data_IF_505913922299
#
_entry.id   IF_505913922299
#
_cell.length_a   1.000
_cell.length_b   1.000
_cell.length_c   1.000
_cell.angle_alpha   90.00
_cell.angle_beta   90.00
_cell.angle_gamma   90.00
#
_symmetry.space_group_name_H-M   'P 1'
#
loop_
_entity.id
_entity.type
_entity.pdbx_description
1 polymer ?
#
# COMPACT_ATOMS: atom_id res chain seq x y z
N UNK A 1 -19.43 27.43 4.21
CA UNK A 1 -18.99 27.37 2.64
C UNK A 1 -17.81 27.79 3.04
N UNK A 2 -16.18 27.31 2.79
CA UNK A 2 -15.06 27.49 2.32
C UNK A 2 -15.25 27.87 1.49
N UNK A 3 -14.73 29.46 0.81
CA UNK A 3 -14.78 30.18 0.09
C UNK A 3 -13.54 29.81 -1.03
N UNK A 4 -14.18 30.02 -2.45
CA UNK A 4 -12.72 29.51 -3.67
C UNK A 4 -11.60 29.56 -3.48
N UNK A 5 -10.29 29.32 -3.45
CA UNK A 5 -9.07 30.37 -3.43
C UNK A 5 -8.23 30.10 -4.80
N UNK A 6 -7.69 30.72 -5.39
CA UNK A 6 -7.02 29.80 -6.47
C UNK A 6 -5.36 29.42 -5.76
N UNK A 7 -4.97 29.68 -4.76
CA UNK A 7 -3.75 28.94 -4.18
C UNK A 7 -4.15 27.62 -3.43
N UNK A 8 -5.15 27.11 -3.34
CA UNK A 8 -5.69 26.14 -2.71
C UNK A 8 -6.68 25.27 -3.88
N UNK A 9 -5.69 25.69 -5.46
CA UNK A 9 -6.19 24.94 -6.48
C UNK A 9 -6.01 23.18 -6.62
N UNK A 10 -6.63 22.55 -6.99
CA UNK A 10 -6.33 21.14 -6.82
C UNK A 10 -4.89 20.77 -7.72
N UNK A 11 -3.81 20.50 -7.43
CA UNK A 11 -2.79 19.55 -8.64
C UNK A 11 -3.78 18.23 -9.19
N UNK A 12 -3.26 18.16 -10.33
CA UNK A 12 -4.06 17.06 -10.95
C UNK A 12 -2.81 16.12 -11.10
N UNK A 13 -2.86 15.15 -11.17
CA UNK A 13 -1.91 13.53 -10.85
C UNK A 13 -0.50 13.71 -11.55
N UNK A 14 -0.93 14.35 -12.95
CA UNK A 14 0.17 14.29 -13.99
C UNK A 14 1.27 15.63 -13.07
N UNK A 15 0.40 16.74 -12.78
CA UNK A 15 1.22 17.93 -11.98
C UNK A 15 1.89 17.28 -10.72
N UNK A 16 1.29 16.55 -9.81
CA UNK A 16 1.69 15.61 -8.35
C UNK A 16 3.31 14.89 -8.98
N UNK A 17 3.37 14.17 -9.99
CA UNK A 17 4.54 12.69 -10.17
C UNK A 17 5.44 13.94 -10.59
N UNK A 18 5.05 15.01 -11.86
CA UNK A 18 5.91 15.68 -12.04
C UNK A 18 6.98 16.42 -10.59
N UNK A 19 5.93 17.07 -10.18
CA UNK A 19 6.79 17.40 -9.21
C UNK A 19 7.54 16.15 -7.91
N UNK A 20 7.09 15.69 -7.81
CA UNK A 20 7.96 14.33 -7.07
C UNK A 20 9.27 14.28 -7.98
N UNK A 21 8.51 13.51 -9.20
CA UNK A 21 10.05 13.36 -10.25
C UNK A 21 11.11 14.47 -10.18
N UNK A 22 10.76 15.83 -9.89
CA UNK A 22 11.73 16.85 -10.19
C UNK A 22 12.36 16.89 -8.95
N UNK A 23 11.66 16.44 -7.76
CA UNK A 23 12.67 16.21 -6.35
C UNK A 23 14.10 15.31 -6.07
N UNK A 24 15.19 15.83 -6.07
CA UNK A 24 16.11 15.10 -5.94
C UNK A 24 16.55 14.13 -7.32
N UNK A 25 16.56 12.16 -6.53
CA UNK A 25 16.50 12.21 -7.41
C UNK A 25 15.46 11.24 -8.23
N UNK A 26 13.79 11.91 -7.96
CA UNK A 26 12.82 11.91 -8.31
C UNK A 26 12.19 10.43 -7.62
N UNK A 27 12.98 9.89 -6.36
CA UNK A 27 12.54 8.77 -5.38
C UNK A 27 11.64 7.65 -5.94
N UNK A 28 12.67 7.77 -7.12
CA UNK A 28 12.11 6.02 -8.38
C UNK A 28 10.98 6.28 -9.12
N UNK A 29 10.45 8.01 -9.46
CA UNK A 29 9.84 7.90 -10.40
C UNK A 29 10.54 7.82 -11.90
N UNK A 30 10.51 7.24 -12.54
CA UNK A 30 11.35 7.21 -14.11
C UNK A 30 10.58 7.91 -14.52
N UNK A 31 10.93 8.02 -16.52
CA UNK A 31 10.39 9.24 -17.48
C UNK A 31 9.01 8.15 -17.72
N UNK A 32 8.85 7.16 -17.58
CA UNK A 32 7.64 5.83 -17.98
C UNK A 32 6.66 6.62 -17.03
N UNK A 33 6.75 7.05 -15.68
CA UNK A 33 5.82 7.19 -14.44
C UNK A 33 5.28 8.83 -15.05
N UNK A 34 6.02 9.02 -15.15
CA UNK A 34 5.96 11.06 -15.65
C UNK A 34 5.44 10.63 -17.05
N UNK A 35 5.30 9.96 -17.87
CA UNK A 35 4.90 9.83 -19.32
C UNK A 35 3.44 9.74 -19.36
N UNK A 36 3.03 8.64 -18.18
CA UNK A 36 2.20 8.01 -17.90
C UNK A 36 1.27 9.17 -16.68
N UNK A 37 1.54 9.85 -16.54
CA UNK A 37 1.16 10.85 -15.51
C UNK A 37 0.66 10.15 -14.54
N UNK A 38 1.41 8.82 -13.83
CA UNK A 38 0.55 7.94 -12.79
C UNK A 38 2.12 7.58 -11.94
N UNK A 39 2.06 7.20 -10.52
CA UNK A 39 3.10 6.83 -10.16
C UNK A 39 3.06 5.34 -10.03
N UNK A 40 3.13 4.48 -11.06
CA UNK A 40 3.23 3.68 -10.88
C UNK A 40 4.99 3.19 -11.38
N UNK A 41 5.90 2.52 -10.70
CA UNK A 41 7.59 2.41 -10.73
C UNK A 41 7.75 0.94 -10.18
N UNK A 42 8.80 0.46 -10.35
CA UNK A 42 9.34 -0.63 -9.57
C UNK A 42 11.28 0.05 -8.96
N UNK A 43 11.22 -0.35 -7.94
CA UNK A 43 13.35 -0.73 -7.83
C UNK A 43 13.16 -2.15 -7.17
N UNK A 44 14.73 -2.46 -7.53
CA UNK A 44 15.13 -3.77 -6.44
C UNK A 44 15.93 -3.29 -5.49
N UNK A 45 16.01 -4.12 -4.29
CA UNK A 45 16.36 -3.98 -3.27
C UNK A 45 17.96 -4.45 -3.87
N UNK A 46 19.10 -4.02 -3.67
CA UNK A 46 20.36 -4.39 -4.12
C UNK A 46 21.45 -5.20 -3.27
N UNK A 47 21.78 -6.70 -3.62
CA UNK A 47 22.36 -7.63 -3.14
C UNK A 47 20.83 -8.43 -2.87
N UNK A 48 19.81 -8.85 -3.52
CA UNK A 48 19.03 -9.12 -3.06
C UNK A 48 17.84 -9.75 -4.49
N UNK A 49 17.25 -10.79 -3.79
CA UNK A 49 16.12 -11.25 -5.38
C UNK A 49 14.93 -10.30 -5.05
N UNK A 50 15.01 -9.00 -4.13
CA UNK A 50 13.52 -8.34 -3.77
C UNK A 50 13.42 -7.68 -4.70
N UNK A 51 11.99 -7.28 -5.20
CA UNK A 51 11.56 -6.23 -5.95
C UNK A 51 10.35 -5.35 -5.30
N UNK A 52 10.29 -4.32 -5.35
CA UNK A 52 9.22 -3.64 -5.20
C UNK A 52 8.38 -3.22 -6.30
N UNK A 53 7.19 -3.06 -6.54
CA UNK A 53 5.95 -2.73 -7.59
C UNK A 53 5.23 -1.41 -6.26
N UNK A 54 5.03 -0.23 -7.22
CA UNK A 54 4.53 0.72 -6.17
C UNK A 54 3.32 0.77 -7.07
N UNK A 55 2.57 1.20 -6.64
CA UNK A 55 1.03 1.33 -7.67
C UNK A 55 0.57 2.38 -6.77
N UNK A 56 -0.22 3.02 -8.15
CA UNK A 56 -1.44 4.19 -7.39
C UNK A 56 -2.71 3.64 -7.76
N UNK A 57 -3.45 3.64 -6.31
CA UNK A 57 -4.69 2.90 -6.52
C UNK A 57 -5.80 4.31 -6.11
N UNK A 58 -5.33 5.49 -6.04
CA UNK A 58 -6.39 6.44 -5.86
C UNK A 58 -7.14 6.62 -6.93
N UNK A 59 -8.53 7.10 -6.71
CA UNK A 59 -9.42 7.52 -7.55
C UNK A 59 -9.21 8.59 -8.37
N UNK A 60 -8.66 9.19 -9.54
CA UNK A 60 -9.08 10.19 -9.82
C UNK A 60 -10.27 10.93 -10.01
N UNK A 61 -11.63 10.39 -9.96
CA UNK A 61 -12.47 10.79 -9.49
C UNK A 61 -12.81 11.43 -8.09
N UNK A 62 -12.47 11.02 -7.48
CA UNK A 62 -12.15 11.72 -5.87
C UNK A 62 -12.89 10.65 -4.91
N UNK A 63 -13.27 9.20 -5.21
CA UNK A 63 -13.88 8.42 -4.24
C UNK A 63 -12.43 8.40 -2.83
N UNK A 64 -12.85 7.93 -1.82
CA UNK A 64 -12.39 7.43 -0.87
C UNK A 64 -11.53 5.77 -1.22
N UNK A 65 -12.13 5.10 -1.80
CA UNK A 65 -12.20 3.98 -1.90
C UNK A 65 -11.06 4.01 -3.09
N UNK A 66 -9.81 2.62 -3.12
CA UNK A 66 -9.71 2.53 -4.18
C UNK A 66 -9.85 2.05 -5.41
N UNK A 67 -8.80 2.74 -6.68
CA UNK A 67 -9.67 1.54 -7.85
C UNK A 67 -8.70 1.23 -8.88
N UNK A 68 -8.93 0.27 -9.10
CA UNK A 68 -7.78 -1.07 -10.38
C UNK A 68 -8.92 -1.23 -11.09
N UNK A 69 -8.36 -1.27 -12.52
CA UNK A 69 -9.11 -1.46 -13.74
C UNK A 69 -8.54 -2.60 -14.56
N UNK A 70 -8.98 -3.37 -15.69
CA UNK A 70 -7.93 -4.27 -16.50
C UNK A 70 -6.97 -3.35 -16.82
N UNK A 71 -7.56 -2.21 -17.18
CA UNK A 71 -6.26 -1.56 -18.32
C UNK A 71 -5.15 -1.26 -17.12
N UNK A 72 -5.20 -1.10 -16.13
CA UNK A 72 -3.87 -1.02 -15.10
C UNK A 72 -2.89 -2.58 -14.85
N UNK A 73 -3.82 -3.30 -15.17
CA UNK A 73 -3.50 -4.71 -14.82
C UNK A 73 -2.78 -4.73 -16.50
N UNK A 74 -2.85 -4.75 -17.87
CA UNK A 74 -2.78 -5.22 -18.69
C UNK A 74 -1.30 -3.90 -18.86
N UNK A 75 -1.59 -2.80 -18.80
CA UNK A 75 -0.94 -1.97 -19.43
C UNK A 75 0.48 -1.64 -18.37
N UNK A 76 0.37 -1.46 -17.02
CA UNK A 76 1.14 -1.57 -16.28
C UNK A 76 1.61 -2.51 -15.13
N UNK A 77 1.01 -2.83 -14.41
CA UNK A 77 1.03 -3.85 -13.29
C UNK A 77 1.49 -5.62 -13.79
N UNK A 78 0.36 -6.17 -14.63
CA UNK A 78 0.72 -7.28 -15.46
C UNK A 78 2.02 -7.17 -16.22
N UNK A 79 2.33 -6.40 -17.14
CA UNK A 79 4.20 -6.37 -17.53
C UNK A 79 5.13 -6.35 -16.53
N UNK A 80 4.86 -5.51 -15.49
CA UNK A 80 5.90 -5.46 -14.09
C UNK A 80 6.09 -6.75 -13.39
N UNK A 81 5.12 -7.64 -13.26
CA UNK A 81 4.78 -8.97 -12.26
C UNK A 81 5.49 -10.21 -13.26
N UNK A 82 5.18 -10.29 -14.69
CA UNK A 82 6.09 -11.24 -15.43
C UNK A 82 7.35 -10.58 -15.85
N UNK A 83 7.69 -8.76 -16.09
CA UNK A 83 9.49 -9.15 -15.82
C UNK A 83 9.90 -9.55 -14.48
N UNK A 84 9.24 -9.23 -13.47
CA UNK A 84 9.98 -9.58 -12.22
C UNK A 84 9.69 -11.22 -12.23
N UNK A 85 8.82 -11.86 -12.61
CA UNK A 85 8.78 -13.32 -12.67
C UNK A 85 9.92 -13.68 -13.92
N UNK A 86 10.51 -13.27 -14.80
CA UNK A 86 11.07 -13.53 -15.88
C UNK A 86 12.87 -13.08 -15.46
N UNK A 87 12.89 -12.21 -14.07
CA UNK A 87 14.35 -12.07 -13.79
C UNK A 87 14.74 -12.76 -12.18
N UNK A 88 13.67 -13.77 -12.27
CA UNK A 88 13.40 -14.34 -10.53
C UNK A 88 13.31 -13.46 -9.66
N UNK A 89 12.63 -12.67 -9.54
CA UNK A 89 12.57 -11.73 -8.19
C UNK A 89 11.08 -11.93 -7.63
N UNK A 90 11.67 -11.75 -6.30
CA UNK A 90 10.21 -11.87 -5.27
C UNK A 90 9.57 -10.70 -5.36
N UNK A 91 8.34 -10.32 -5.31
CA UNK A 91 8.05 -9.03 -5.62
C UNK A 91 6.72 -8.88 -4.16
N UNK A 92 7.52 -7.69 -3.50
CA UNK A 92 6.16 -6.45 -2.72
C UNK A 92 5.61 -5.97 -3.42
N UNK A 93 4.25 -5.90 -3.65
CA UNK A 93 3.61 -5.29 -4.55
C UNK A 93 2.68 -4.22 -3.20
N UNK A 94 3.32 -2.69 -3.79
CA UNK A 94 3.13 -1.65 -2.43
C UNK A 94 1.93 -0.80 -3.43
N UNK A 95 0.78 -0.56 -2.48
CA UNK A 95 -0.26 0.40 -2.63
C UNK A 95 -1.12 1.40 -1.40
N UNK A 96 -1.36 2.47 -1.69
CA UNK A 96 -2.40 3.08 -0.97
C UNK A 96 -3.41 2.06 -0.06
N UNK A 97 -4.32 1.61 -1.00
CA UNK A 97 -5.53 0.75 -0.80
C UNK A 97 -5.21 -0.79 -0.79
N UNK A 98 -5.73 -1.20 0.23
CA UNK A 98 -5.68 -2.37 0.46
C UNK A 98 -6.48 -3.68 -0.10
N UNK A 99 -6.36 -4.60 -0.57
CA UNK A 99 -7.69 -5.58 -1.57
C UNK A 99 -9.07 -5.49 -1.08
N UNK A 100 -9.48 -5.42 0.16
CA UNK A 100 -11.05 -5.25 0.82
C UNK A 100 -11.43 -3.75 0.86
N UNK A 101 -10.33 -2.81 -0.03
CA UNK A 101 -10.95 -1.55 0.11
C UNK A 101 -10.94 -1.05 -1.12
N UNK A 102 -11.02 -1.44 -2.48
CA UNK A 102 -11.26 -1.54 -3.58
C UNK A 102 -12.92 -0.81 -3.48
N UNK A 103 -13.43 -0.10 -4.80
CA UNK A 103 -14.79 -0.05 -4.99
C UNK A 103 -14.48 0.64 -6.52
N UNK A 104 -15.38 1.04 -6.75
CA UNK A 104 -15.71 1.10 -8.45
C UNK A 104 -15.90 2.46 -8.79
N UNK A 105 -14.97 3.60 -7.72
CA UNK A 105 -14.62 4.86 -8.21
C UNK A 105 -15.49 5.70 -8.47
N UNK A 106 -17.14 5.31 -7.72
CA UNK A 106 -18.40 5.91 -6.95
C UNK A 106 -18.28 5.95 -5.31
N UNK A 107 -18.56 7.59 -4.95
CA UNK A 107 -18.69 7.37 -3.61
C UNK A 107 -20.05 8.22 -3.48
N UNK A 108 -20.96 7.88 -2.17
CA UNK A 108 -21.78 9.17 -2.28
C UNK A 108 -21.71 10.70 -2.70
N UNK A 109 -21.98 10.92 -3.59
CA UNK A 109 -21.85 12.66 -3.59
C UNK A 109 -20.03 12.95 -4.49
N UNK A 110 -19.77 11.92 -4.90
CA UNK A 110 -18.27 12.38 -5.77
C UNK A 110 -18.04 10.72 -6.35
N UNK A 111 -16.76 10.82 -7.05
CA UNK A 111 -16.78 10.30 -7.79
C UNK A 111 -17.15 10.08 -9.20
N UNK A 112 -16.56 8.64 -9.88
CA UNK A 112 -17.30 8.45 -11.40
C UNK A 112 -17.88 6.61 -10.95
N UNK A 113 -18.56 5.89 -11.17
CA UNK A 113 -18.80 4.82 -11.47
C UNK A 113 -18.00 4.06 -12.99
N UNK A 114 -16.94 3.06 -12.33
CA UNK A 114 -16.06 1.99 -13.70
C UNK A 114 -16.85 0.84 -13.31
N UNK A 115 -17.80 0.46 -14.62
CA UNK A 115 -18.40 -1.07 -14.57
C UNK A 115 -17.22 -1.92 -14.45
N UNK A 116 -16.26 -1.58 -15.10
CA UNK A 116 -15.02 -2.31 -15.39
C UNK A 116 -14.19 -2.64 -14.02
N UNK A 117 -14.37 -1.65 -12.95
CA UNK A 117 -13.41 -2.03 -11.50
C UNK A 117 -13.48 -3.58 -11.09
N UNK A 118 -12.16 -3.66 -10.82
CA UNK A 118 -11.86 -5.12 -9.85
C UNK A 118 -12.76 -5.17 -8.57
N UNK A 119 -13.04 -6.14 -8.36
CA UNK A 119 -13.65 -6.64 -7.01
C UNK A 119 -12.26 -6.81 -6.40
N UNK A 120 -12.33 -6.84 -4.75
CA UNK A 120 -11.75 -7.44 -4.03
C UNK A 120 -11.07 -8.88 -4.55
N UNK A 121 -12.17 -9.86 -4.70
CA UNK A 121 -12.05 -10.81 -5.18
C UNK A 121 -11.00 -11.01 -6.47
N UNK A 122 -11.11 -10.20 -7.31
CA UNK A 122 -10.57 -10.28 -8.88
C UNK A 122 -8.89 -9.68 -8.69
N UNK A 123 -9.04 -8.97 -7.47
CA UNK A 123 -7.81 -8.42 -7.52
C UNK A 123 -6.75 -9.56 -6.77
N UNK A 124 -7.28 -10.04 -5.73
CA UNK A 124 -6.81 -10.96 -4.95
C UNK A 124 -6.29 -12.46 -5.76
N UNK A 125 -7.26 -12.53 -6.92
CA UNK A 125 -7.04 -13.95 -7.86
C UNK A 125 -5.88 -13.58 -8.80
N UNK A 126 -5.67 -12.55 -9.39
CA UNK A 126 -4.74 -11.73 -10.34
C UNK A 126 -3.46 -11.60 -9.70
N UNK A 127 -3.49 -11.12 -8.71
CA UNK A 127 -2.13 -10.78 -7.74
C UNK A 127 -1.79 -12.45 -6.77
N UNK A 128 -2.81 -13.50 -6.74
CA UNK A 128 -2.05 -14.76 -6.36
C UNK A 128 -2.09 -15.90 -8.15
N UNK A 129 -2.26 -15.10 -8.55
CA UNK A 129 -1.73 -15.65 -10.38
C UNK A 129 -0.03 -16.11 -10.46
N UNK A 130 0.71 -15.10 -9.65
CA UNK A 130 2.19 -14.75 -9.02
C UNK A 130 2.53 -14.93 -8.35
N UNK A 131 3.19 -16.57 -8.81
CA UNK A 131 4.18 -17.35 -7.53
C UNK A 131 5.76 -16.20 -7.11
N UNK A 132 6.00 -15.43 -7.75
CA UNK A 132 6.86 -14.37 -7.04
C UNK A 132 6.06 -13.41 -6.03
N UNK A 133 4.88 -12.86 -6.17
CA UNK A 133 4.39 -12.26 -5.24
C UNK A 133 4.41 -12.85 -3.75
N UNK A 134 4.94 -12.17 -2.61
CA UNK A 134 5.09 -12.14 -1.19
C UNK A 134 4.28 -11.45 -0.54
N UNK A 135 4.18 -10.54 -0.87
CA UNK A 135 3.75 -9.95 -0.06
C UNK A 135 2.98 -8.65 -0.97
N UNK A 136 1.65 -8.32 -0.48
CA UNK A 136 0.61 -6.68 -0.73
C UNK A 136 0.77 -5.96 0.91
N UNK A 137 1.43 -5.23 0.61
CA UNK A 137 1.74 -3.51 1.58
C UNK A 137 1.11 -2.61 1.10
N UNK A 138 0.05 -2.42 2.11
CA UNK A 138 -0.82 -1.49 1.94
C UNK A 138 -1.26 -1.03 3.47
N UNK A 139 -1.98 0.38 3.05
CA UNK A 139 -2.49 1.31 3.99
C UNK A 139 -3.93 1.49 3.95
N UNK A 140 -4.46 3.08 3.81
CA UNK A 140 -5.67 3.00 3.74
C UNK A 140 -6.93 3.66 5.22
N UNK A 141 -6.89 1.78 5.66
CA UNK A 141 -7.45 1.28 6.79
C UNK A 141 -7.05 2.11 8.60
N UNK A 142 -5.84 2.53 8.36
CA UNK A 142 -5.31 2.87 9.67
C UNK A 142 -5.28 2.53 10.83
N UNK A 143 -5.38 1.19 10.20
CA UNK A 143 -5.01 -0.15 11.71
C UNK A 143 -3.95 -0.99 11.05
N UNK A 144 -3.30 -1.77 12.22
CA UNK A 144 -2.38 -2.64 11.60
C UNK A 144 -3.07 -3.56 11.12
N UNK A 145 -2.84 -4.62 10.21
CA UNK A 145 -3.74 -5.75 9.67
C UNK A 145 -2.40 -6.74 9.24
N UNK A 146 -2.75 -8.17 9.45
CA UNK A 146 -2.09 -8.93 8.26
C UNK A 146 -2.97 -9.89 8.32
N UNK A 147 -2.96 -10.58 7.00
CA UNK A 147 -4.35 -11.55 6.44
C UNK A 147 -3.36 -12.47 5.51
N UNK A 148 -3.30 -13.96 5.50
CA UNK A 148 -3.08 -14.73 4.75
C UNK A 148 -3.99 -14.56 3.25
N UNK A 149 -3.77 -14.32 2.05
CA UNK A 149 -4.22 -14.61 0.86
C UNK A 149 -4.43 -15.84 0.26
N UNK A 150 -5.30 -16.52 0.27
CA UNK A 150 -5.17 -17.89 -0.20
C UNK A 150 -6.33 -17.84 -1.72
N UNK A 151 -6.07 -17.55 -2.84
CA UNK A 151 -6.71 -17.60 -4.01
C UNK A 151 -7.17 -18.84 -4.47
N UNK A 152 -8.18 -19.08 -5.17
CA UNK A 152 -8.50 -20.34 -5.50
C UNK A 152 -7.75 -20.69 -6.77
N UNK A 153 -6.68 -21.87 -6.38
CA UNK A 153 -5.88 -22.61 -7.67
C UNK A 153 -4.88 -21.72 -8.09
N UNK A 154 -4.80 -20.26 -7.31
CA UNK A 154 -3.20 -19.53 -7.47
C UNK A 154 -2.42 -20.07 -6.11
N UNK A 155 -0.97 -19.01 -5.87
CA UNK A 155 -0.04 -19.05 -4.48
C UNK A 155 -0.95 -18.07 -4.05
N UNK A 156 -0.50 -18.17 -2.57
CA UNK A 156 -1.33 -18.45 -1.46
C UNK A 156 0.51 -16.95 -0.85
N UNK A 157 -0.39 -15.76 -0.55
CA UNK A 157 0.52 -14.81 -0.28
C UNK A 157 -0.20 -13.58 0.99
N UNK A 158 0.77 -12.78 1.83
CA UNK A 158 0.49 -12.22 2.46
C UNK A 158 -0.07 -10.69 2.55
N UNK A 159 -0.91 -10.10 2.92
CA UNK A 159 -1.43 -9.08 2.96
C UNK A 159 -1.43 -8.12 4.36
N UNK A 160 -0.42 -7.12 4.30
CA UNK A 160 -0.13 -6.03 5.01
C UNK A 160 -0.54 -4.84 5.22
N UNK A 161 -1.13 -4.25 6.23
CA UNK A 161 -1.46 -3.05 6.50
C UNK A 161 -0.78 -2.43 7.58
N UNK A 162 -0.29 -1.12 7.32
CA UNK A 162 0.15 -0.19 8.21
C UNK A 162 -0.48 0.80 8.56
N UNK A 163 -0.44 1.53 9.92
CA UNK A 163 -1.18 2.19 11.26
C UNK A 163 -0.85 3.39 9.84
N UNK A 164 -2.00 4.74 10.21
CA UNK A 164 -1.66 5.73 10.03
C UNK A 164 -0.95 6.20 11.41
N UNK A 165 0.09 7.28 11.21
CA UNK A 165 1.10 7.96 11.75
C UNK A 165 0.16 9.12 12.66
N UNK A 166 -1.00 9.34 12.16
CA UNK A 166 -2.00 10.10 12.65
C UNK A 166 -2.51 9.96 14.21
N UNK A 167 -3.04 8.23 13.73
CA UNK A 167 -4.25 8.35 14.68
C UNK A 167 -3.26 7.22 15.43
N UNK A 168 -4.42 7.15 16.64
CA UNK A 168 -3.72 6.29 17.97
C UNK A 168 -3.32 5.01 17.29
N UNK A 169 -2.32 4.15 17.43
CA UNK A 169 -1.09 4.57 18.74
C UNK A 169 -0.20 5.51 17.76
N UNK A 170 -0.18 6.22 17.05
CA UNK A 170 0.88 6.69 16.03
C UNK A 170 1.95 5.65 16.36
N UNK A 171 1.62 4.57 15.38
CA UNK A 171 2.83 3.42 15.44
C UNK A 171 3.47 3.64 13.55
N UNK A 172 4.76 3.02 14.02
CA UNK A 172 5.24 2.57 12.43
C UNK A 172 5.43 0.95 12.17
N UNK A 173 6.07 0.33 11.39
CA UNK A 173 5.83 -1.33 11.07
C UNK A 173 7.25 -0.98 10.34
N UNK A 174 8.22 -2.16 11.31
CA UNK A 174 9.87 -2.33 10.84
C UNK A 174 9.02 -4.03 9.86
N UNK A 175 9.27 -4.24 8.68
CA UNK A 175 9.28 -5.21 7.68
C UNK A 175 10.59 -5.67 7.76
N UNK A 176 10.76 -6.98 8.15
CA UNK A 176 12.33 -7.79 7.42
C UNK A 176 11.81 -9.06 6.47
N UNK A 177 12.28 -9.01 5.69
CA UNK A 177 12.39 -10.45 4.81
C UNK A 177 13.56 -11.36 5.15
N UNK A 178 13.05 -12.11 5.41
CA UNK A 178 14.72 -13.40 5.55
C UNK A 178 14.29 -14.72 5.14
N UNK A 179 15.60 -14.68 4.30
CA UNK A 179 15.42 -16.51 3.26
C UNK A 179 15.70 -17.42 4.79
N UNK A 180 15.05 -18.55 4.79
CA UNK A 180 15.57 -19.41 5.42
C UNK A 180 16.50 -20.69 4.99
N UNK A 181 16.94 -20.30 3.96
CA UNK A 181 17.96 -21.31 3.23
C UNK A 181 17.27 -22.52 3.23
N UNK A 182 15.94 -22.38 3.02
CA UNK A 182 15.14 -24.19 3.42
C UNK A 182 13.46 -24.06 2.35
N UNK A 183 13.75 -23.27 1.34
CA UNK A 183 12.98 -22.99 0.62
C UNK A 183 11.64 -22.41 0.93
N UNK A 184 11.58 -21.56 2.13
CA UNK A 184 10.58 -20.83 2.72
C UNK A 184 10.98 -19.06 3.16
N UNK A 185 10.34 -18.33 3.21
CA UNK A 185 10.64 -16.78 3.63
C UNK A 185 10.07 -16.46 5.01
N UNK A 186 10.68 -16.29 6.30
CA UNK A 186 9.57 -15.36 7.02
C UNK A 186 9.72 -13.69 6.65
N UNK A 187 8.67 -13.46 6.71
CA UNK A 187 8.14 -12.04 6.54
C UNK A 187 7.33 -11.32 7.80
N UNK A 188 8.81 -10.60 9.03
CA UNK A 188 8.65 -10.10 10.17
C UNK A 188 8.11 -9.06 10.09
N UNK A 189 6.71 -9.13 11.08
CA UNK A 189 6.93 -7.31 10.91
C UNK A 189 6.69 -6.75 12.75
N UNK A 190 7.03 -5.80 13.25
CA UNK A 190 7.24 -5.36 14.22
C UNK A 190 6.68 -3.74 14.35
N UNK A 191 6.00 -3.13 15.05
CA UNK A 191 5.31 -2.18 15.25
C UNK A 191 6.31 -1.55 16.23
N UNK A 192 6.65 -0.63 15.88
CA UNK A 192 7.07 0.53 16.60
C UNK A 192 6.12 1.83 17.10
N UNK A 193 6.69 2.30 18.83
CA UNK A 193 6.36 3.51 18.81
C UNK A 193 6.81 4.65 18.98
N UNK A 194 6.01 5.67 18.22
CA UNK A 194 6.95 7.13 18.38
C UNK A 194 7.58 7.35 20.03
N UNK A 195 8.76 7.95 19.74
CA UNK A 195 9.11 8.28 20.71
C UNK A 195 8.60 9.67 21.21
N UNK A 196 8.42 10.51 22.11
CA UNK A 196 7.74 11.71 22.49
C UNK A 196 8.47 12.47 23.14
N UNK A 197 9.74 12.18 24.11
CA UNK A 197 10.71 12.14 25.29
C UNK A 197 11.43 13.81 24.40
N UNK A 198 11.24 14.51 25.28
CA UNK A 198 11.96 15.75 25.09
C UNK A 198 11.71 16.75 23.46
N UNK A 199 10.07 16.38 23.08
CA UNK A 199 9.60 16.80 21.85
C UNK A 199 7.64 17.37 22.26
N UNK A 200 7.58 18.46 22.04
CA UNK A 200 6.22 19.13 23.05
C UNK A 200 5.30 18.86 21.33
N UNK A 201 5.60 18.78 20.33
CA UNK A 201 4.83 18.56 19.13
C UNK A 201 4.63 17.50 19.20
N UNK A 202 5.52 15.89 19.04
CA UNK A 202 5.08 15.17 19.57
C UNK A 202 4.22 14.05 20.48
N UNK A 203 4.46 14.59 21.47
CA UNK A 203 3.58 14.46 22.62
C UNK A 203 2.18 14.95 22.79
N UNK A 204 2.19 16.02 22.04
CA UNK A 204 1.16 17.05 21.46
C UNK A 204 -0.03 15.99 21.09
N UNK A 205 1.00 15.33 19.08
CA UNK A 205 0.20 14.57 18.38
C UNK A 205 -0.21 13.49 19.01
N UNK A 206 0.55 12.75 20.26
CA UNK A 206 -0.14 11.19 20.67
C UNK A 206 -1.21 11.98 21.44
N UNK A 207 -1.11 13.10 22.43
CA UNK A 207 -2.13 13.60 23.07
C UNK A 207 -3.71 13.67 22.43
N UNK A 208 -3.71 14.74 21.11
CA UNK A 208 -4.50 14.51 20.31
C UNK A 208 -4.94 12.79 19.65
N UNK A 209 -3.92 12.43 19.15
CA UNK A 209 -4.47 10.85 18.75
C UNK A 209 -5.30 9.71 19.87
N UNK A 210 -4.69 10.58 20.85
CA UNK A 210 -5.51 9.35 21.74
C UNK A 210 -7.03 10.19 22.02
N UNK A 211 -6.70 11.31 22.40
CA UNK A 211 -8.45 11.85 22.30
C UNK A 211 -9.58 11.58 21.16
N UNK A 212 -8.69 11.18 19.97
CA UNK A 212 -9.80 11.11 18.86
C UNK A 212 -9.74 9.40 18.85
N UNK A 213 -9.42 8.83 19.12
CA UNK A 213 -9.54 7.48 19.79
C UNK A 213 -10.90 7.28 20.98
N UNK A 214 -10.33 7.78 21.86
CA UNK A 214 -11.52 7.69 23.42
C UNK A 214 -12.48 8.48 23.29
N UNK A 215 -12.56 9.38 22.09
CA UNK A 215 -13.49 9.77 21.79
C UNK A 215 -14.76 8.98 21.14
N UNK A 216 -14.18 8.25 20.29
CA UNK A 216 -14.83 7.38 19.49
C UNK A 216 -14.68 8.42 18.08
N UNK A 217 -14.20 9.36 17.75
CA UNK A 217 -13.99 9.94 16.15
C UNK A 217 -13.30 8.95 15.33
N UNK A 218 -12.02 8.45 16.08
CA UNK A 218 -11.01 7.63 15.50
C UNK A 218 -11.38 6.24 15.61
N UNK A 219 -10.93 5.59 14.81
CA UNK A 219 -10.70 3.72 15.84
C UNK A 219 -9.35 3.73 16.42
N UNK A 220 -9.28 2.55 16.70
CA UNK A 220 -8.04 2.22 17.69
C UNK A 220 -7.07 1.87 16.30
N UNK A 221 -6.08 2.43 15.71
CA UNK A 221 -4.85 1.79 14.83
C UNK A 221 -3.96 0.34 14.80
N UNK A 222 -4.17 -0.30 16.30
CA UNK A 222 -3.28 -1.15 17.01
C UNK A 222 -3.89 -2.63 16.01
N UNK A 223 -4.80 -2.31 14.93
CA UNK A 223 -5.66 -3.97 14.81
C UNK A 223 -6.74 -4.54 15.63
N UNK A 224 -6.71 -5.82 15.14
CA UNK A 224 -8.03 -6.71 15.77
C UNK A 224 -7.34 -7.43 16.92
N UNK A 225 -6.37 -7.70 17.16
CA UNK A 225 -5.88 -8.29 17.41
C UNK A 225 -4.10 -8.45 18.11
N UNK A 226 -2.99 -9.04 18.95
CA UNK A 226 -1.91 -9.30 19.17
C UNK A 226 -1.55 -9.81 17.91
N UNK A 227 -2.10 -10.75 16.97
CA UNK A 227 -1.68 -11.23 15.89
C UNK A 227 -1.97 -10.47 14.76
N UNK A 228 -2.17 -9.17 14.66
CA UNK A 228 -2.36 -7.87 13.73
C UNK A 228 -0.93 -7.40 13.75
N UNK A 229 -0.43 -6.88 14.81
CA UNK A 229 1.05 -6.05 15.70
C UNK A 229 2.10 -6.55 15.42
N UNK A 230 2.89 -8.12 16.03
CA UNK A 230 3.97 -8.29 16.17
C UNK A 230 3.99 -9.52 15.34
N UNK A 231 4.47 -9.98 14.67
CA UNK A 231 3.90 -11.65 13.49
C UNK A 231 5.16 -11.91 12.73
N UNK A 232 5.44 -13.32 12.70
CA UNK A 232 6.54 -13.89 11.96
C UNK A 232 5.75 -14.78 10.53
N UNK A 233 4.71 -14.15 9.76
CA UNK A 233 4.02 -15.40 8.94
C UNK A 233 5.07 -15.98 7.98
N UNK A 234 5.16 -17.04 7.33
CA UNK A 234 6.01 -17.73 6.66
C UNK A 234 5.16 -17.88 5.60
N UNK A 235 6.13 -18.49 4.29
CA UNK A 235 5.61 -18.26 3.01
C UNK A 235 6.86 -19.25 2.19
N UNK A 236 6.34 -20.05 1.49
CA UNK A 236 7.22 -20.89 0.30
C UNK A 236 7.81 -19.77 -0.51
N UNK A 237 9.19 -19.81 -0.40
CA UNK A 237 10.23 -18.99 -1.41
C UNK A 237 9.76 -19.39 -2.40
N UNK A 238 9.38 -18.53 -3.50
CA UNK A 238 9.27 -18.42 -5.20
C UNK A 238 10.36 -19.23 -5.71
N UNK A 239 10.07 -20.43 -6.44
CA UNK A 239 10.97 -21.06 -7.30
C UNK A 239 11.82 -19.96 -8.26
#
# INVERSE_FOLDING_TARGET
>A
MVPADPARAFLTEPEQVAIVAGDGDGHGLDAAAVALGRAFYTFDVAGTPLRFLVMNTSSLTGSSQGLIRPVDLETVIGPQLDEALAADKWVIVTSHHRSGSLGDGQEFGIGTQYDDALTTAQWQEFLGGYDNVILHLAAHTHRLMVEPLQPVGGHAYWEMVTPSLNDFPSQMRVIEVWDQDNGALTIQARALDMITDDDPLAELGRTLAVADSTSGWENDGRGTGPDQRNVEPWIAAPE
#
